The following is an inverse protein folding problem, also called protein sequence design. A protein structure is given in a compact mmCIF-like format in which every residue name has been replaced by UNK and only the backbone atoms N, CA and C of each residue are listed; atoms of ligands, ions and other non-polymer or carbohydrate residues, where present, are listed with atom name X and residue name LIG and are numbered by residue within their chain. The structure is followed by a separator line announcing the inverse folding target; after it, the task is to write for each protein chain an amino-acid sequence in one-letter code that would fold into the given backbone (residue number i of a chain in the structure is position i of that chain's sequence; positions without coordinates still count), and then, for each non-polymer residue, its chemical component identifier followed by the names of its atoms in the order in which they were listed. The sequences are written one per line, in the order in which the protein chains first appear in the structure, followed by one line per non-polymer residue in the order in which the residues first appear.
data_IF_558999832013
#
_entry.id   IF_558999832013
#
_cell.length_a   1.000
_cell.length_b   1.000
_cell.length_c   1.000
_cell.angle_alpha   90.00
_cell.angle_beta   90.00
_cell.angle_gamma   90.00
#
_symmetry.space_group_name_H-M   'P 1'
#
loop_
_entity.id
_entity.type
_entity.pdbx_description
1 polymer ?
#
# COMPACT_ATOMS: atom_id res chain seq x y z
N UNK A 1 19.24 -5.32 -13.52
CA UNK A 1 18.40 -6.08 -14.38
C UNK A 1 16.97 -6.29 -13.88
N UNK A 2 17.04 -6.97 -12.62
CA UNK A 2 15.60 -6.97 -12.09
C UNK A 2 15.22 -5.51 -12.06
N UNK A 3 15.59 -4.64 -11.93
CA UNK A 3 15.08 -2.76 -11.21
C UNK A 3 14.23 -2.70 -12.50
N UNK A 4 14.51 -2.59 -14.09
CA UNK A 4 14.14 -2.60 -15.15
C UNK A 4 12.94 -3.52 -15.48
N UNK A 5 13.34 -4.68 -15.26
CA UNK A 5 11.95 -5.81 -15.10
C UNK A 5 10.75 -5.53 -14.58
N UNK A 6 10.75 -4.60 -13.24
CA UNK A 6 9.92 -5.00 -12.06
C UNK A 6 9.77 -3.21 -12.49
N UNK A 7 10.35 -2.63 -12.57
CA UNK A 7 9.85 -1.38 -12.93
C UNK A 7 9.00 -1.07 -14.18
N UNK A 8 8.82 -2.00 -15.67
CA UNK A 8 8.07 -2.01 -16.97
C UNK A 8 6.81 -3.06 -16.15
N UNK A 9 7.10 -3.71 -15.78
CA UNK A 9 5.65 -4.74 -14.85
C UNK A 9 5.05 -3.67 -14.11
N UNK A 10 5.37 -2.85 -13.16
CA UNK A 10 4.49 -1.73 -12.52
C UNK A 10 4.30 -0.69 -13.04
N UNK A 11 4.33 -0.12 -14.18
CA UNK A 11 3.95 0.58 -15.17
C UNK A 11 3.23 -0.12 -15.83
N UNK A 12 3.38 -1.56 -16.26
CA UNK A 12 2.35 -2.41 -17.67
C UNK A 12 0.90 -2.40 -16.68
N UNK A 13 1.34 -2.75 -15.32
CA UNK A 13 -0.23 -3.00 -14.49
C UNK A 13 -0.95 -1.61 -14.09
N UNK A 14 -0.18 -0.72 -14.08
CA UNK A 14 -0.99 0.83 -13.74
C UNK A 14 -1.75 1.07 -15.32
N UNK A 15 -1.15 1.23 -16.49
CA UNK A 15 -1.46 1.31 -17.53
C UNK A 15 -2.80 0.17 -17.99
N UNK A 16 -2.77 -0.83 -17.66
CA UNK A 16 -3.64 -1.92 -17.87
C UNK A 16 -4.76 -2.44 -17.07
N UNK A 17 -4.83 -1.55 -15.79
CA UNK A 17 -5.56 -2.11 -15.02
C UNK A 17 -6.14 -0.66 -14.44
N UNK A 18 -5.77 0.69 -14.73
CA UNK A 18 -6.33 2.41 -14.36
C UNK A 18 -6.23 2.53 -15.35
N UNK A 19 -5.82 2.52 -16.45
CA UNK A 19 -5.71 3.71 -17.56
C UNK A 19 -4.64 4.52 -17.05
N UNK A 20 -3.89 4.60 -16.23
CA UNK A 20 -2.63 5.54 -16.33
C UNK A 20 -1.40 5.51 -16.88
N UNK A 21 -1.07 6.83 -17.13
CA UNK A 21 0.02 6.73 -18.05
C UNK A 21 0.95 7.31 -16.73
N UNK A 22 2.11 6.62 -16.41
CA UNK A 22 3.09 6.59 -15.14
C UNK A 22 3.00 7.42 -14.07
N UNK A 23 3.78 7.86 -13.11
CA UNK A 23 3.56 8.53 -12.21
C UNK A 23 2.77 9.20 -11.64
N UNK A 24 2.81 10.41 -12.59
CA UNK A 24 2.01 11.74 -12.77
C UNK A 24 0.65 11.94 -13.75
N UNK A 25 0.33 10.28 -14.28
CA UNK A 25 -0.72 9.85 -15.13
C UNK A 25 -0.41 11.04 -16.94
N UNK A 26 0.42 11.65 -16.84
CA UNK A 26 1.18 12.32 -18.50
C UNK A 26 2.04 11.85 -18.83
N UNK A 27 2.93 10.64 -18.87
CA UNK A 27 3.69 10.06 -19.08
C UNK A 27 4.87 10.16 -18.53
N UNK A 28 5.71 10.96 -17.77
CA UNK A 28 6.75 11.35 -16.53
C UNK A 28 7.36 10.01 -16.90
N UNK A 29 8.94 10.46 -17.03
CA UNK A 29 9.91 9.42 -17.05
C UNK A 29 10.31 9.06 -15.53
N UNK A 30 10.07 7.41 -15.76
CA UNK A 30 10.29 6.71 -14.46
C UNK A 30 11.90 6.57 -13.99
N UNK A 31 12.49 7.01 -12.96
CA UNK A 31 14.11 6.69 -12.94
C UNK A 31 13.84 6.13 -11.60
N UNK A 32 15.04 5.14 -11.91
CA UNK A 32 15.31 4.73 -10.38
C UNK A 32 16.79 4.15 -10.07
N UNK A 33 17.31 4.63 -9.57
CA UNK A 33 18.85 4.57 -8.63
C UNK A 33 19.12 3.13 -7.93
N UNK A 34 19.92 2.39 -8.56
CA UNK A 34 20.37 1.09 -7.96
C UNK A 34 21.87 1.75 -7.03
N UNK A 35 22.29 0.70 -6.58
CA UNK A 35 23.40 0.60 -5.33
C UNK A 35 23.54 1.79 -4.92
N UNK A 36 22.39 2.72 -4.02
CA UNK A 36 22.45 3.86 -3.08
C UNK A 36 22.84 3.27 -2.06
N UNK A 37 22.50 2.71 -1.29
CA UNK A 37 23.58 2.10 -0.17
C UNK A 37 23.97 0.50 -0.02
N UNK A 38 24.74 0.42 1.38
CA UNK A 38 24.54 -1.22 1.41
C UNK A 38 23.41 -1.92 2.52
N UNK A 39 22.45 -0.80 2.57
CA UNK A 39 21.15 -1.26 3.59
C UNK A 39 20.07 -2.00 2.98
N UNK A 40 19.20 -2.43 3.54
CA UNK A 40 18.38 -2.72 3.41
C UNK A 40 16.67 -2.30 3.04
N UNK A 41 16.97 -1.09 1.99
CA UNK A 41 16.02 -0.25 2.24
C UNK A 41 15.97 0.37 0.95
N UNK A 42 14.76 0.96 0.89
CA UNK A 42 14.35 1.08 -1.17
C UNK A 42 13.24 2.46 -0.85
N UNK A 43 13.24 3.64 -1.43
CA UNK A 43 12.94 4.91 -1.41
C UNK A 43 12.15 5.39 -2.82
N UNK A 44 11.09 6.03 -2.50
CA UNK A 44 10.76 7.10 -2.88
C UNK A 44 10.86 8.24 -2.80
N UNK A 45 11.96 9.15 -3.65
CA UNK A 45 12.46 10.46 -3.15
C UNK A 45 11.34 11.62 -4.09
N UNK A 46 10.35 12.40 -3.17
CA UNK A 46 9.94 13.70 -3.92
C UNK A 46 10.48 14.66 -4.21
N UNK A 47 11.33 14.77 -3.94
CA UNK A 47 12.66 15.90 -4.75
C UNK A 47 13.50 15.43 -5.81
N UNK A 48 14.12 14.32 -5.77
CA UNK A 48 14.20 13.69 -6.96
C UNK A 48 13.36 12.94 -8.16
N UNK A 49 12.20 13.01 -7.57
CA UNK A 49 11.04 12.23 -8.55
C UNK A 49 11.47 11.19 -9.32
N UNK A 50 12.07 10.22 -7.88
CA UNK A 50 13.31 9.38 -8.28
C UNK A 50 12.78 7.96 -7.04
N UNK A 51 13.26 6.49 -7.82
CA UNK A 51 13.53 5.44 -6.97
C UNK A 51 13.94 5.70 -6.53
N UNK A 52 14.96 4.76 -5.31
CA UNK A 52 16.27 4.79 -4.91
C UNK A 52 16.33 3.11 -4.53
N UNK A 53 16.97 2.46 -4.55
CA UNK A 53 16.99 0.93 -4.09
C UNK A 53 18.53 0.28 -3.20
N UNK A 54 18.69 0.20 -2.03
CA UNK A 54 19.56 0.05 -2.02
C UNK A 54 19.99 -2.00 -2.13
N UNK A 55 21.04 -2.16 -1.92
CA UNK A 55 22.19 -3.35 -2.13
C UNK A 55 21.47 -4.62 -1.37
N UNK A 56 21.06 -4.26 0.37
CA UNK A 56 20.96 -5.19 1.28
C UNK A 56 22.45 -5.68 2.04
N UNK A 57 22.36 -5.96 3.01
CA UNK A 57 23.44 -6.78 3.91
C UNK A 57 23.85 -7.81 3.36
N UNK A 58 23.72 -8.58 2.33
CA UNK A 58 24.32 -9.83 1.54
C UNK A 58 23.38 -10.94 3.34
N UNK A 59 22.85 -10.59 4.18
CA UNK A 59 22.50 -11.70 5.11
C UNK A 59 21.13 -11.58 4.77
N UNK A 60 20.56 -10.78 5.64
CA UNK A 60 19.23 -10.74 5.94
C UNK A 60 18.80 -10.24 4.55
N UNK A 61 18.75 -9.09 3.50
CA UNK A 61 18.51 -8.62 2.65
C UNK A 61 19.67 -8.75 1.83
N UNK A 62 18.79 -8.77 0.64
CA UNK A 62 19.46 -8.96 -0.99
C UNK A 62 18.88 -7.89 -1.62
N UNK A 63 19.46 -7.09 -2.81
CA UNK A 63 18.88 -5.96 -3.45
C UNK A 63 17.47 -5.90 -3.40
N UNK A 64 17.05 -4.67 -2.99
CA UNK A 64 15.57 -4.41 -2.76
C UNK A 64 14.78 -4.57 -3.64
N UNK A 65 15.27 -4.32 -5.68
CA UNK A 65 14.18 -3.98 -6.70
C UNK A 65 14.14 -5.64 -6.41
N UNK A 66 14.65 -6.50 -5.91
CA UNK A 66 14.28 -7.46 -6.65
C UNK A 66 13.03 -8.41 -5.85
N UNK A 67 12.14 -7.57 -5.48
CA UNK A 67 11.26 -7.92 -4.77
C UNK A 67 10.17 -7.16 -5.76
N UNK A 68 9.43 -7.39 -6.67
CA UNK A 68 8.35 -6.88 -7.66
C UNK A 68 7.56 -5.45 -6.80
N UNK A 69 6.81 -6.53 -5.78
CA UNK A 69 6.36 -6.00 -4.43
C UNK A 69 6.94 -4.66 -4.04
N UNK A 70 8.43 -4.89 -3.63
CA UNK A 70 9.30 -3.21 -3.15
C UNK A 70 8.91 -2.15 -4.29
N UNK A 71 9.01 -3.01 -5.72
CA UNK A 71 9.34 -2.21 -6.92
C UNK A 71 7.86 -1.14 -6.83
N UNK A 72 7.08 -2.23 -6.95
CA UNK A 72 5.21 -1.29 -7.16
C UNK A 72 5.47 -0.84 -5.54
N UNK A 73 5.77 -0.76 -5.00
CA UNK A 73 5.46 -0.22 -3.64
C UNK A 73 5.93 1.57 -3.86
N UNK A 74 7.16 1.20 -4.06
CA UNK A 74 8.02 2.91 -4.31
C UNK A 74 7.18 3.53 -5.54
N UNK A 75 6.73 2.95 -6.50
CA UNK A 75 6.14 3.82 -7.56
C UNK A 75 5.04 4.46 -7.06
N UNK A 76 4.27 3.47 -5.83
CA UNK A 76 3.18 4.04 -5.60
C UNK A 76 3.24 5.18 -4.69
N UNK A 77 4.01 5.46 -4.08
CA UNK A 77 4.63 6.57 -3.39
C UNK A 77 4.80 7.62 -4.32
N UNK A 78 5.01 7.85 -5.24
CA UNK A 78 5.28 8.27 -6.28
C UNK A 78 3.44 8.71 -6.59
N UNK A 79 2.90 7.53 -6.97
CA UNK A 79 1.62 8.06 -7.68
C UNK A 79 0.90 8.86 -6.31
N UNK A 80 0.75 8.41 -5.22
CA UNK A 80 0.16 9.44 -3.66
C UNK A 80 0.84 10.66 -4.12
N UNK A 81 2.06 10.86 -3.90
CA UNK A 81 2.85 12.55 -4.21
C UNK A 81 2.31 13.09 -5.79
N UNK A 82 1.38 12.19 -6.28
CA UNK A 82 0.95 13.23 -7.27
C UNK A 82 -0.66 13.39 -7.44
N UNK A 83 -1.03 12.17 -6.73
CA UNK A 83 -2.52 12.46 -6.46
C UNK A 83 -2.76 13.32 -5.14
N UNK A 84 -3.36 12.49 -4.13
CA UNK A 84 -3.85 12.41 -2.51
C UNK A 84 -2.80 13.59 -2.02
N UNK A 85 -1.68 13.44 -2.29
CA UNK A 85 -0.33 14.00 -1.21
C UNK A 85 -0.73 13.81 -0.05
N UNK A 86 -0.93 12.55 0.23
CA UNK A 86 -1.27 11.95 1.64
C UNK A 86 0.30 12.86 3.04
N UNK A 87 -0.01 13.19 3.90
CA UNK A 87 1.36 14.08 4.80
C UNK A 87 1.69 12.17 4.80
N UNK A 88 3.29 12.24 4.97
CA UNK A 88 3.84 10.97 5.41
C UNK A 88 3.96 11.05 7.28
N UNK A 89 2.70 11.57 7.61
CA UNK A 89 3.45 10.96 9.50
C UNK A 89 1.81 10.86 9.81
N UNK A 90 1.82 9.90 11.14
CA UNK A 90 0.33 9.75 11.28
C UNK A 90 -0.31 8.42 10.77
N UNK A 91 -1.75 8.71 11.03
CA UNK A 91 -2.36 7.88 10.10
C UNK A 91 -2.62 8.10 8.57
N UNK A 92 -2.22 9.24 8.01
CA UNK A 92 -2.39 9.94 6.69
C UNK A 92 -1.03 9.02 6.01
N UNK A 93 0.10 9.20 7.00
CA UNK A 93 1.50 8.11 5.85
C UNK A 93 0.92 6.93 6.58
N UNK A 94 0.63 5.94 7.64
CA UNK A 94 0.33 4.81 7.41
C UNK A 94 -0.85 4.50 6.17
N UNK A 95 -2.03 5.37 5.98
CA UNK A 95 -2.43 4.79 4.80
C UNK A 95 -1.61 5.26 3.41
N UNK A 96 -0.34 5.85 3.13
CA UNK A 96 0.50 6.16 2.26
C UNK A 96 0.99 4.92 2.12
N UNK A 97 1.75 4.51 3.80
CA UNK A 97 2.19 3.31 3.28
C UNK A 97 1.59 2.10 2.70
N UNK A 98 0.37 2.17 3.97
CA UNK A 98 -0.72 0.70 2.81
C UNK A 98 -1.24 0.98 1.65
N UNK A 99 -1.65 2.01 1.54
CA UNK A 99 -1.69 2.03 -0.03
C UNK A 99 -0.95 1.49 -1.03
N UNK A 100 0.84 1.75 -0.60
CA UNK A 100 2.22 1.22 -1.53
C UNK A 100 2.07 -0.20 -1.54
N UNK A 101 1.90 -1.10 0.23
CA UNK A 101 1.93 -2.11 -0.23
C UNK A 101 0.39 -2.86 -0.74
N UNK A 102 -0.49 -2.55 -0.34
CA UNK A 102 -2.12 -2.80 -1.46
C UNK A 102 -1.23 -3.04 -2.47
N UNK A 103 -1.04 -1.57 -3.36
CA UNK A 103 -0.45 -1.70 -5.40
C UNK A 103 0.52 -2.96 -5.18
N UNK A 104 1.55 -2.84 -4.34
CA UNK A 104 2.37 -4.10 -4.26
C UNK A 104 2.13 -5.27 -4.82
N UNK A 105 1.85 -5.25 -3.59
CA UNK A 105 0.86 -7.09 -3.35
C UNK A 105 -0.05 -7.36 -4.71
N UNK A 106 -0.98 -6.25 -5.09
CA UNK A 106 -1.88 -6.45 -6.26
C UNK A 106 -0.94 -6.34 -7.66
N UNK A 107 0.19 -5.56 -7.80
CA UNK A 107 1.06 -5.96 -9.23
C UNK A 107 1.85 -7.10 -9.13
N UNK A 108 2.04 -7.70 -8.07
CA UNK A 108 2.81 -9.02 -7.85
C UNK A 108 1.78 -9.92 -7.63
N UNK A 109 0.61 -9.98 -7.36
CA UNK A 109 -0.50 -11.25 -7.50
C UNK A 109 -0.22 -12.24 -6.53
N UNK A 110 0.59 -12.55 -6.08
CA UNK A 110 0.96 -14.13 -5.73
C UNK A 110 0.06 -14.10 -4.62
N UNK A 111 0.83 -13.32 -3.23
CA UNK A 111 0.30 -13.37 -1.98
C UNK A 111 0.22 -12.13 -1.35
N UNK A 112 -0.29 -11.69 0.07
CA UNK A 112 -0.31 -11.08 0.56
C UNK A 112 0.98 -10.77 1.51
N UNK A 113 2.13 -10.93 0.92
CA UNK A 113 3.50 -10.61 1.68
C UNK A 113 4.54 -9.40 0.74
N UNK A 114 4.90 -8.92 1.42
CA UNK A 114 5.17 -7.56 1.16
C UNK A 114 7.51 -8.00 1.24
N UNK A 115 8.05 -8.23 0.64
CA UNK A 115 9.37 -7.71 0.41
C UNK A 115 10.05 -9.48 0.74
N UNK A 116 9.39 -10.71 0.23
CA UNK A 116 9.51 -11.93 0.69
C UNK A 116 10.56 -12.90 -0.01
N UNK A 117 10.76 -11.84 -1.59
CA UNK A 117 12.14 -11.79 -1.99
C UNK A 117 13.41 -11.76 -2.20
N UNK A 118 13.49 -10.04 -1.18
CA UNK A 118 14.48 -9.08 -0.97
C UNK A 118 14.93 -9.62 0.69
N UNK A 119 13.89 -10.19 1.75
CA UNK A 119 14.44 -9.85 2.71
C UNK A 119 13.97 -11.47 3.52
N UNK A 120 15.44 -11.92 3.94
CA UNK A 120 15.34 -13.09 4.33
C UNK A 120 15.06 -14.24 3.02
N UNK A 121 15.12 -14.24 1.83
CA UNK A 121 14.48 -15.04 0.80
C UNK A 121 14.43 -16.96 1.12
N UNK A 122 13.88 -17.46 0.86
CA UNK A 122 13.74 -18.82 0.80
C UNK A 122 13.72 -19.34 2.39
N UNK A 123 13.54 -18.75 3.34
CA UNK A 123 13.15 -18.62 4.70
C UNK A 123 11.79 -18.84 4.97
N UNK A 124 11.34 -19.70 6.01
CA UNK A 124 10.10 -19.11 6.88
C UNK A 124 9.51 -18.32 7.65
N UNK A 125 10.77 -17.32 7.42
CA UNK A 125 10.55 -15.84 8.19
C UNK A 125 10.45 -14.77 6.91
N UNK A 126 10.63 -15.26 5.75
CA UNK A 126 10.70 -14.12 4.29
C UNK A 126 9.35 -13.37 4.47
N UNK A 127 9.50 -12.20 3.85
CA UNK A 127 8.58 -11.13 4.32
C UNK A 127 9.10 -9.81 5.11
N UNK A 128 8.74 -9.28 4.69
CA UNK A 128 8.98 -7.52 5.69
C UNK A 128 7.56 -7.45 6.70
N UNK A 129 6.51 -7.55 5.79
CA UNK A 129 5.09 -7.47 6.19
C UNK A 129 4.14 -8.28 5.47
N UNK A 130 3.52 -8.61 6.11
CA UNK A 130 2.05 -9.83 6.00
C UNK A 130 0.96 -9.17 6.22
N UNK A 131 0.21 -8.43 5.19
CA UNK A 131 -1.27 -8.00 5.52
C UNK A 131 -2.29 -8.90 5.65
N UNK A 132 -2.25 -10.09 5.62
CA UNK A 132 -2.67 -11.48 5.88
C UNK A 132 -2.60 -11.23 7.55
N UNK A 133 -1.51 -11.55 8.04
CA UNK A 133 -1.06 -11.20 9.61
C UNK A 133 -0.43 -10.05 9.69
N UNK A 134 -0.69 -8.43 10.21
CA UNK A 134 0.52 -8.00 10.40
C UNK A 134 0.85 -8.43 11.67
N UNK A 135 0.59 -9.03 12.32
CA UNK A 135 1.27 -9.33 14.22
C UNK A 135 2.26 -10.22 13.93
N UNK A 136 2.46 -11.10 12.85
CA UNK A 136 3.81 -11.89 12.59
C UNK A 136 4.97 -10.83 12.13
N UNK A 137 5.07 -9.66 12.40
CA UNK A 137 5.56 -9.38 11.95
C UNK A 137 5.60 -7.82 12.68
N UNK A 138 5.19 -7.95 13.53
CA UNK A 138 4.90 -6.86 14.67
C UNK A 138 3.97 -5.58 14.36
N UNK A 139 3.08 -5.65 13.67
CA UNK A 139 2.65 -4.17 13.21
C UNK A 139 0.92 -5.00 13.61
N UNK A 140 0.30 -3.49 14.20
CA UNK A 140 -0.91 -3.62 14.50
C UNK A 140 -2.08 -4.18 13.36
N UNK A 141 -3.03 -5.24 13.43
CA UNK A 141 -3.80 -5.83 12.83
C UNK A 141 -5.53 -4.85 13.28
N UNK A 142 -5.75 -3.77 14.03
CA UNK A 142 -6.66 -3.66 14.52
C UNK A 142 -6.13 -2.30 15.50
N UNK A 143 -7.41 -1.23 15.39
CA UNK A 143 -7.29 0.13 16.05
C UNK A 143 -7.21 0.07 17.43
N UNK A 144 -7.72 -0.81 18.59
CA UNK A 144 -7.45 -0.81 19.72
C UNK A 144 -5.87 -1.16 19.71
N UNK A 145 -4.68 -1.64 18.98
CA UNK A 145 -3.69 -2.33 19.06
C UNK A 145 -2.91 -0.83 18.60
N UNK A 146 -3.42 0.01 17.74
CA UNK A 146 -2.57 1.61 17.79
C UNK A 146 -1.57 1.90 18.14
N UNK A 147 -0.34 2.09 17.56
CA UNK A 147 0.55 2.65 18.36
C UNK A 147 0.68 4.00 17.97
N UNK A 148 1.10 4.97 19.11
CA UNK A 148 1.28 6.10 19.61
C UNK A 148 2.89 6.21 19.51
N UNK A 149 2.95 7.30 18.23
CA UNK A 149 4.51 7.14 17.82
C UNK A 149 5.05 8.49 17.95
N UNK A 150 6.30 9.06 18.10
CA UNK A 150 6.48 10.43 17.96
C UNK A 150 6.92 10.71 16.19
N UNK A 151 5.97 12.40 16.64
CA UNK A 151 6.18 12.48 14.58
C UNK A 151 7.31 13.11 14.42
N UNK A 152 8.69 11.98 13.99
CA UNK A 152 9.62 12.72 13.97
C UNK A 152 10.19 11.39 13.12
N UNK A 153 11.47 11.53 12.17
CA UNK A 153 12.27 10.46 11.76
C UNK A 153 12.34 9.29 12.58
N UNK A 154 12.93 9.54 13.56
CA UNK A 154 13.02 8.42 14.79
C UNK A 154 11.60 7.60 15.15
N UNK A 155 10.44 8.23 15.49
CA UNK A 155 9.33 7.50 15.57
C UNK A 155 8.65 6.96 14.58
N UNK A 156 9.61 6.94 13.65
CA UNK A 156 8.83 6.07 12.33
C UNK A 156 7.62 7.11 11.64
N UNK A 157 7.89 8.70 11.55
CA UNK A 157 7.09 9.80 11.59
C UNK A 157 5.47 9.48 12.12
N UNK A 158 5.74 9.03 13.48
CA UNK A 158 4.25 8.81 14.08
C UNK A 158 3.59 7.19 13.93
N UNK A 159 4.85 6.27 13.41
CA UNK A 159 4.26 4.50 13.40
C UNK A 159 3.83 4.84 11.93
N UNK A 160 4.17 5.51 10.73
CA UNK A 160 3.55 5.08 9.62
C UNK A 160 4.03 3.53 9.00
N UNK A 161 5.15 3.58 8.74
CA UNK A 161 5.21 1.70 8.72
C UNK A 161 4.27 0.90 9.33
N UNK A 162 4.34 1.44 10.68
CA UNK A 162 3.94 0.07 11.92
C UNK A 162 2.64 0.51 11.98
N UNK A 163 1.16 1.54 12.03
CA UNK A 163 0.32 1.23 11.89
C UNK A 163 -0.36 1.00 10.32
N UNK A 164 0.18 0.77 9.44
CA UNK A 164 -0.21 0.52 8.00
C UNK A 164 -0.44 -0.68 8.14
N UNK A 165 0.06 -2.02 9.18
CA UNK A 165 -1.12 -2.84 9.35
C UNK A 165 -2.26 -3.12 8.99
N UNK A 166 -2.88 -1.87 10.11
CA UNK A 166 -4.23 -1.93 10.38
C UNK A 166 -5.19 -1.94 8.61
N UNK A 167 -5.03 -0.81 8.28
CA UNK A 167 -5.24 -0.73 6.59
C UNK A 167 -5.10 -1.63 5.51
N UNK A 168 -3.72 -2.57 6.10
CA UNK A 168 -3.16 -3.57 5.15
C UNK A 168 -4.23 -4.95 5.11
N UNK A 169 -4.55 -4.63 6.71
CA UNK A 169 -5.58 -6.11 7.52
C UNK A 169 -6.98 -5.75 6.66
N UNK A 170 -7.39 -4.52 6.52
CA UNK A 170 -8.86 -4.48 6.08
C UNK A 170 -8.71 -4.83 4.73
N UNK A 171 -7.63 -4.01 3.90
CA UNK A 171 -7.65 -4.32 2.52
C UNK A 171 -7.59 -6.08 2.09
N UNK A 172 -6.52 -7.08 3.09
CA UNK A 172 -7.06 -8.63 2.80
C UNK A 172 -8.00 -8.81 2.42
N UNK A 173 -8.98 -8.68 4.08
CA UNK A 173 -10.20 -8.53 4.29
C UNK A 173 -10.91 -8.60 3.56
N UNK A 174 -10.79 -7.54 2.54
CA UNK A 174 -11.70 -6.94 1.60
C UNK A 174 -11.08 -7.90 0.27
N UNK A 175 -10.20 -8.46 -0.08
CA UNK A 175 -9.92 -9.23 -1.19
C UNK A 175 -10.21 -10.48 -0.61
N UNK A 176 -9.74 -11.00 0.43
CA UNK A 176 -10.71 -12.38 0.70
C UNK A 176 -12.05 -12.88 0.73
N UNK A 177 -12.89 -11.88 1.12
CA UNK A 177 -14.02 -11.85 1.15
C UNK A 177 -14.94 -11.81 -0.14
N UNK A 178 -14.06 -11.18 -1.20
CA UNK A 178 -14.70 -10.91 -2.45
C UNK A 178 -14.15 -12.42 -3.34
N UNK A 179 -13.07 -12.80 -2.90
CA UNK A 179 -12.59 -14.53 -3.56
C UNK A 179 -13.40 -15.17 -2.93
N UNK A 180 -14.04 -15.25 -1.90
CA UNK A 180 -15.11 -16.04 -1.32
C UNK A 180 -16.57 -16.36 -2.17
N UNK A 181 -16.59 -15.02 -2.80
CA UNK A 181 -17.73 -14.29 -3.57
C UNK A 181 -17.32 -15.81 -5.15
N UNK A 182 -16.30 -16.10 -5.27
CA UNK A 182 -16.14 -16.66 -6.57
C UNK A 182 -15.27 -15.47 -7.72
N UNK A 183 -14.63 -14.49 -7.11
CA UNK A 183 -14.82 -13.80 -7.98
C UNK A 183 -12.99 -13.87 -7.99
N UNK A 184 -12.21 -14.02 -9.32
CA UNK A 184 -10.78 -14.71 -9.30
C UNK A 184 -9.66 -13.51 -9.35
N UNK A 185 -10.39 -12.60 -9.62
CA UNK A 185 -9.15 -10.95 -9.48
C UNK A 185 -9.64 -10.26 -8.47
N UNK A 186 -9.71 -10.79 -7.18
CA UNK A 186 -9.82 -9.83 -5.93
C UNK A 186 -8.86 -8.85 -5.78
N UNK A 187 -7.72 -9.35 -5.51
CA UNK A 187 -6.86 -8.27 -5.22
C UNK A 187 -6.52 -7.00 -6.72
N UNK A 188 -6.87 -7.33 -7.46
CA UNK A 188 -7.48 -6.37 -8.73
C UNK A 188 -8.37 -5.34 -8.29
N UNK A 189 -9.52 -5.90 -7.57
CA UNK A 189 -10.72 -5.12 -7.29
C UNK A 189 -10.66 -4.17 -5.82
N UNK A 190 -9.46 -5.04 -5.23
CA UNK A 190 -9.27 -4.49 -4.21
C UNK A 190 -8.14 -3.03 -4.50
N UNK A 191 -7.50 -3.38 -5.61
CA UNK A 191 -6.83 -2.42 -5.62
C UNK A 191 -6.92 -1.25 -6.74
N UNK A 192 -7.80 -1.56 -7.16
CA UNK A 192 -9.15 -0.71 -7.92
C UNK A 192 -9.53 0.29 -7.00
N UNK A 193 -10.44 -0.29 -5.82
CA UNK A 193 -10.70 0.29 -4.91
C UNK A 193 -10.00 1.74 -4.01
N UNK A 194 -8.77 1.52 -3.54
CA UNK A 194 -7.88 2.19 -3.05
C UNK A 194 -6.96 3.40 -4.10
N UNK A 195 -6.91 2.34 -5.25
CA UNK A 195 -6.03 3.63 -6.48
C UNK A 195 -7.30 4.51 -6.66
N UNK A 196 -8.71 4.26 -6.82
CA UNK A 196 -9.64 5.30 -7.04
C UNK A 196 -9.78 6.38 -6.18
N UNK A 197 -10.09 5.63 -4.34
CA UNK A 197 -9.64 6.35 -3.53
C UNK A 197 -8.62 7.81 -3.13
N UNK A 198 -7.65 7.39 -3.78
CA UNK A 198 -6.55 7.93 -3.74
C UNK A 198 -6.27 8.82 -4.49
N UNK A 199 -6.63 8.74 -5.55
CA UNK A 199 -6.82 9.71 -6.37
C UNK A 199 -8.19 10.79 -6.81
N UNK A 200 -9.15 10.29 -6.03
CA UNK A 200 -10.19 11.24 -6.23
C UNK A 200 -10.92 11.76 -5.22
N UNK A 201 -10.51 10.98 -3.95
CA UNK A 201 -11.07 11.19 -2.45
C UNK A 201 -10.42 11.73 -1.53
N UNK A 202 -9.15 11.49 -1.22
CA UNK A 202 -8.20 11.38 -0.51
C UNK A 202 -7.64 12.81 -1.08
N UNK A 203 -7.53 13.34 0.54
CA UNK A 203 -6.13 14.81 0.61
C UNK A 203 -5.12 14.56 1.72
N UNK A 204 -4.27 15.12 1.65
CA UNK A 204 -3.34 15.27 2.51
C UNK A 204 -3.05 14.84 4.08
N UNK A 205 -4.61 15.32 4.36
CA UNK A 205 -5.03 14.91 6.11
C UNK A 205 -6.12 13.87 6.01
N UNK A 206 -6.30 13.35 5.08
CA UNK A 206 -6.97 11.58 5.19
C UNK A 206 -6.66 10.97 6.28
N UNK A 207 -7.50 10.66 6.64
CA UNK A 207 -7.20 9.31 8.14
C UNK A 207 -8.11 8.13 8.00
N UNK A 208 -7.82 7.20 8.81
CA UNK A 208 -8.31 6.02 8.65
C UNK A 208 -9.97 5.55 8.65
N UNK A 209 -10.64 7.24 9.33
CA UNK A 209 -12.32 6.93 9.22
C UNK A 209 -12.37 7.86 7.79
N UNK A 210 -11.93 8.62 7.57
CA UNK A 210 -12.11 9.05 6.11
C UNK A 210 -11.68 8.21 5.01
N UNK A 211 -10.31 7.44 5.49
CA UNK A 211 -10.36 6.23 4.08
C UNK A 211 -11.66 4.78 3.68
N UNK A 212 -11.91 4.64 5.16
CA UNK A 212 -13.18 3.59 5.11
C UNK A 212 -14.67 4.79 3.94
N UNK A 213 -14.87 5.47 4.69
CA UNK A 213 -16.13 6.46 4.23
C UNK A 213 -16.05 6.45 3.06
N UNK A 214 -14.63 7.09 2.23
CA UNK A 214 -14.21 7.06 0.55
C UNK A 214 -14.21 5.67 0.23
N UNK A 215 -13.96 5.02 0.84
CA UNK A 215 -13.76 3.56 -0.13
C UNK A 215 -15.53 3.08 -0.01
N UNK A 216 -16.17 3.30 0.79
CA UNK A 216 -17.68 2.78 0.45
C UNK A 216 -18.46 3.44 -0.35
N UNK A 217 -17.80 4.58 -0.69
CA UNK A 217 -18.35 5.68 -1.52
C UNK A 217 -18.21 5.11 -3.05
N UNK A 218 -16.74 5.39 -2.87
CA UNK A 218 -16.37 4.28 -4.60
C UNK A 218 -16.14 3.15 -4.58
N UNK A 219 -16.99 2.27 -3.87
CA UNK A 219 -17.81 1.18 -3.79
C UNK A 219 -18.74 1.14 -4.51
N UNK A 220 -19.52 1.94 -3.98
CA UNK A 220 -20.77 2.38 -4.53
C UNK A 220 -20.82 3.05 -5.50
N UNK A 221 -20.22 3.95 -6.35
CA UNK A 221 -19.86 4.55 -7.26
C UNK A 221 -19.78 3.72 -8.68
N UNK A 222 -18.80 2.55 -7.74
CA UNK A 222 -18.48 1.21 -9.10
C UNK A 222 -18.96 0.19 -9.31
N UNK A 223 -19.93 0.01 -8.39
CA UNK A 223 -20.38 -1.54 -8.41
C UNK A 223 -22.27 -1.57 -7.78
N UNK A 224 -22.78 -0.29 -7.44
CA UNK A 224 -23.85 0.14 -7.32
C UNK A 224 -24.20 -0.32 -5.50
N UNK A 225 -25.40 0.86 -4.98
CA UNK A 225 -25.29 1.00 -3.50
C UNK A 225 -25.81 0.37 -3.03
N UNK A 226 -26.68 -1.35 -3.53
CA UNK A 226 -26.86 -2.12 -3.02
C UNK A 226 -25.79 -3.20 -3.52
N UNK A 227 -24.88 -3.34 -3.37
CA UNK A 227 -23.64 -4.49 -3.81
C UNK A 227 -22.96 -5.16 -2.71
N UNK A 228 -22.87 -6.40 -2.66
CA UNK A 228 -22.45 -7.09 -1.88
C UNK A 228 -21.00 -6.59 -1.54
N UNK A 229 -19.99 -5.83 -2.79
CA UNK A 229 -18.94 -5.09 -2.39
C UNK A 229 -18.89 -4.19 -1.30
N UNK A 230 -20.36 -3.34 -1.57
CA UNK A 230 -20.24 -2.26 -0.73
C UNK A 230 -20.01 -2.70 1.30
N UNK A 231 -20.95 -4.22 1.06
CA UNK A 231 -21.17 -5.04 2.63
C UNK A 231 -19.45 -5.65 3.42
N UNK A 232 -18.90 -6.05 1.63
CA UNK A 232 -17.33 -6.57 2.18
C UNK A 232 -16.72 -5.34 2.70
N UNK A 233 -16.43 -4.08 1.96
CA UNK A 233 -15.49 -2.98 2.74
C UNK A 233 -15.91 -2.66 3.80
N UNK A 234 -17.09 -2.45 4.05
CA UNK A 234 -18.31 -1.81 5.69
C UNK A 234 -17.63 -3.19 6.75
N UNK A 235 -17.73 -4.46 6.32
CA UNK A 235 -16.94 -5.34 7.52
C UNK A 235 -15.88 -5.58 7.83
N UNK A 236 -14.96 -5.33 6.75
CA UNK A 236 -13.38 -5.20 7.23
C UNK A 236 -12.67 -3.81 7.35
N UNK A 237 -13.51 -3.20 7.81
CA UNK A 237 -13.18 -2.14 8.29
C UNK A 237 -13.68 -2.30 9.61
N UNK A 238 -14.75 -2.75 9.82
CA UNK A 238 -15.28 -3.32 11.28
C UNK A 238 -14.30 -3.88 11.93
N UNK A 239 -14.27 -5.02 11.21
CA UNK A 239 -13.42 -6.32 11.65
C UNK A 239 -11.53 -5.71 12.20
N UNK A 240 -11.42 -4.56 11.84
CA UNK A 240 -10.39 -3.65 12.28
C UNK A 240 -10.35 -2.71 13.11
N UNK A 241 -11.61 -2.36 13.96
CA UNK A 241 -12.06 -1.58 14.68
C UNK A 241 -12.09 0.01 14.33
N UNK A 242 -12.48 0.45 12.84
CA UNK A 242 -12.80 1.39 12.01
C UNK A 242 -13.78 1.29 11.80
N UNK A 243 -15.26 2.03 12.18
CA UNK A 243 -16.10 2.56 12.52
C UNK A 243 -17.09 3.84 11.67
N UNK A 244 -17.78 4.08 11.19
CA UNK A 244 -18.40 4.88 10.96
C UNK A 244 -18.35 6.15 11.81
N UNK A 245 -17.36 6.73 11.89
CA UNK A 245 -17.58 8.31 13.07
C UNK A 245 -18.14 9.04 12.70
N UNK A 246 -19.31 9.75 12.94
CA UNK A 246 -19.72 10.79 12.52
C UNK A 246 -18.62 12.17 12.61
N UNK A 247 -18.60 12.88 11.52
CA UNK A 247 -18.45 13.93 11.27
C UNK A 247 -18.16 14.86 12.06
N UNK A 248 -17.75 14.94 13.40
CA UNK A 248 -17.82 16.66 13.80
C UNK A 248 -17.13 17.24 12.91
N UNK A 249 -17.58 18.53 12.14
CA UNK A 249 -16.93 19.70 11.85
C UNK A 249 -15.90 19.74 12.63
N UNK A 250 -14.69 20.54 12.73
CA UNK A 250 -13.78 21.30 13.09
C UNK A 250 -13.99 22.22 13.72
#
# INVERSE_FOLDING_TARGET
MDTYINLGKTYDYYKDKFNRNSIDNKGMKVEAFVDYNAVGDAAWSEEFNSMFFGNGDGKNFTHMSKSLDIVGHEFSHGVTHKESNLKYENESGALSESFSDIMGVAIKGKNFKLGEDSWKPNTKEAAIRDMQDPSKRGQPAHMKDYKYMPATPLGDNGGVHVNSGIINHAAYLIADDIEKLGVENSKDIMAKLFYTANCYEWDDTTNFSKCRNDLIKVTKDLYGENSKYVQIVENAFDKVGITATPQLPL
#
